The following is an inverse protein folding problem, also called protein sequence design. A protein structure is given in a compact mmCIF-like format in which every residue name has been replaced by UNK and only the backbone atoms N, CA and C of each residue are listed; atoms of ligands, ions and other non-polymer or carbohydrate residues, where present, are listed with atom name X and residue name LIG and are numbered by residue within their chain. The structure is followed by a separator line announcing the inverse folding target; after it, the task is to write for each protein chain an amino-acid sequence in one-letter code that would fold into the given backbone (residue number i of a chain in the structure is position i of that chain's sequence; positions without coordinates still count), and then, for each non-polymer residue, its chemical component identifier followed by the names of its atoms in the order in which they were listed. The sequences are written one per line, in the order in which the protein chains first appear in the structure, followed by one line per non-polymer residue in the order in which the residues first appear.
data_IF_544220834905
#
_entry.id   IF_544220834905
#
_cell.length_a   1.000
_cell.length_b   1.000
_cell.length_c   1.000
_cell.angle_alpha   90.00
_cell.angle_beta   90.00
_cell.angle_gamma   90.00
#
_symmetry.space_group_name_H-M   'P 1'
#
loop_
_entity.id
_entity.type
_entity.pdbx_description
1 polymer ?
#
# COMPACT_ATOMS: atom_id res chain seq x y z
N UNK A 1 17.19 25.36 22.05
CA UNK A 1 16.18 24.81 21.67
C UNK A 1 15.60 23.37 22.03
N UNK A 2 15.28 22.99 22.25
CA UNK A 2 15.25 21.20 22.92
C UNK A 2 15.26 20.05 21.66
N UNK A 3 15.84 19.20 21.61
CA UNK A 3 15.75 17.78 20.54
C UNK A 3 13.72 17.65 20.66
N UNK A 4 12.95 17.88 21.43
CA UNK A 4 11.58 17.46 21.41
C UNK A 4 10.73 18.82 20.43
N UNK A 5 11.09 20.15 21.32
CA UNK A 5 10.46 21.04 20.43
C UNK A 5 10.96 21.58 19.08
N UNK A 6 12.20 20.79 18.42
CA UNK A 6 12.62 20.68 16.86
C UNK A 6 11.80 19.69 16.36
N UNK A 7 11.46 18.28 17.00
CA UNK A 7 10.61 17.23 16.15
C UNK A 7 9.50 18.15 16.66
N UNK A 8 8.80 18.18 17.41
CA UNK A 8 7.41 18.96 17.31
C UNK A 8 7.10 20.01 16.47
N UNK A 9 8.07 21.05 15.76
CA UNK A 9 8.44 22.11 14.78
C UNK A 9 8.16 21.16 13.57
N UNK A 10 8.83 19.95 13.28
CA UNK A 10 8.71 19.59 11.83
C UNK A 10 7.76 18.42 11.86
N UNK A 11 7.09 17.87 13.19
CA UNK A 11 5.75 17.24 12.70
C UNK A 11 4.41 18.65 12.65
N UNK A 12 4.52 19.70 12.96
CA UNK A 12 3.97 20.59 12.76
C UNK A 12 3.74 21.42 11.44
N UNK A 13 4.95 21.40 10.81
CA UNK A 13 5.31 21.79 9.47
C UNK A 13 4.87 20.96 8.73
N UNK A 14 4.47 19.70 8.70
CA UNK A 14 4.50 18.39 7.67
C UNK A 14 2.83 18.34 8.01
N UNK A 15 2.05 18.65 9.13
CA UNK A 15 0.56 18.56 9.49
C UNK A 15 0.06 20.47 8.52
N UNK A 16 0.94 21.02 8.30
CA UNK A 16 0.86 22.47 7.93
C UNK A 16 0.91 22.50 6.40
N UNK A 17 1.44 21.52 5.82
CA UNK A 17 1.71 21.30 4.12
C UNK A 17 0.37 20.95 3.32
N UNK A 18 -0.50 20.39 4.06
CA UNK A 18 -2.00 20.45 3.74
C UNK A 18 -3.40 20.36 4.49
N UNK A 19 -3.96 21.24 4.17
CA UNK A 19 -5.22 21.51 4.99
C UNK A 19 -5.94 20.09 5.45
N UNK A 20 -5.91 18.78 4.27
CA UNK A 20 -6.53 17.34 4.46
C UNK A 20 -5.82 16.63 5.23
N UNK A 21 -4.65 16.90 5.67
CA UNK A 21 -3.76 16.22 6.49
C UNK A 21 -4.60 16.21 8.23
N UNK A 22 -5.11 15.14 8.88
CA UNK A 22 -6.06 15.28 10.34
C UNK A 22 -4.60 15.44 11.15
N UNK A 23 -3.72 13.99 11.27
CA UNK A 23 -2.84 14.12 12.21
C UNK A 23 -1.30 13.72 11.58
N UNK A 24 -0.48 14.03 12.28
CA UNK A 24 1.39 13.60 12.01
C UNK A 24 1.77 12.75 13.58
N UNK A 25 2.02 11.56 13.31
CA UNK A 25 2.75 10.90 14.32
C UNK A 25 4.03 10.62 14.36
N UNK A 26 4.75 10.23 15.43
CA UNK A 26 6.06 9.98 15.07
C UNK A 26 6.18 8.86 16.23
N UNK A 27 6.15 7.51 16.18
CA UNK A 27 6.72 6.30 17.20
C UNK A 27 7.99 5.64 17.24
N UNK A 28 7.59 5.13 17.87
CA UNK A 28 8.94 3.60 17.29
C UNK A 28 8.60 2.46 16.30
N UNK A 29 9.43 1.76 16.62
CA UNK A 29 9.03 0.74 15.84
C UNK A 29 7.58 -0.80 16.25
N UNK A 30 8.06 -0.19 17.72
CA UNK A 30 6.48 -1.06 18.83
C UNK A 30 4.95 0.01 18.32
N UNK A 31 5.33 1.01 17.86
CA UNK A 31 4.12 1.51 17.97
C UNK A 31 4.22 2.54 19.22
N UNK A 32 5.17 3.00 19.90
CA UNK A 32 4.87 3.37 21.55
C UNK A 32 4.97 5.00 20.46
N UNK A 33 4.38 5.86 20.94
CA UNK A 33 4.08 7.56 20.39
C UNK A 33 5.53 8.07 21.02
N UNK A 34 5.99 8.68 20.37
CA UNK A 34 7.48 9.89 20.57
C UNK A 34 6.98 10.65 19.99
N UNK A 35 5.96 11.36 19.64
CA UNK A 35 5.31 12.75 19.36
C UNK A 35 4.23 12.74 18.35
N UNK A 36 3.18 13.62 18.71
CA UNK A 36 2.08 13.87 17.81
C UNK A 36 1.61 15.16 18.08
N UNK A 37 0.58 15.31 16.45
CA UNK A 37 0.57 16.78 16.24
C UNK A 37 -0.87 16.61 15.20
N UNK A 38 -1.83 17.53 15.93
CA UNK A 38 -3.07 16.66 15.20
C UNK A 38 -4.03 17.89 14.92
N UNK A 39 -4.90 18.17 14.13
CA UNK A 39 -6.08 18.98 13.76
C UNK A 39 -7.56 18.72 14.26
N UNK A 40 -8.68 19.32 14.83
CA UNK A 40 -9.42 19.41 14.58
C UNK A 40 -10.32 18.72 13.96
N UNK A 41 -10.89 17.46 13.46
CA UNK A 41 -11.58 16.81 12.25
C UNK A 41 -12.74 15.93 12.65
N UNK A 42 -13.60 16.04 12.36
CA UNK A 42 -15.08 15.61 12.45
C UNK A 42 -14.98 14.18 12.83
N UNK A 43 -14.00 13.00 12.25
CA UNK A 43 -13.66 11.88 12.57
C UNK A 43 -12.82 11.44 13.81
N UNK A 44 -13.42 11.04 14.70
CA UNK A 44 -12.51 10.34 16.01
C UNK A 44 -11.55 9.62 15.26
N UNK A 45 -10.35 9.44 15.12
CA UNK A 45 -9.38 9.03 14.76
C UNK A 45 -8.12 8.50 16.24
N UNK A 46 -8.42 7.44 16.80
CA UNK A 46 -7.09 7.26 17.94
C UNK A 46 -5.89 7.12 17.59
N UNK A 47 -4.81 7.77 18.16
CA UNK A 47 -3.52 7.92 17.08
C UNK A 47 -2.59 6.63 17.86
N UNK A 48 -3.46 5.81 18.85
CA UNK A 48 -2.35 4.18 19.36
C UNK A 48 -2.80 3.54 18.58
N UNK A 49 -4.03 3.22 17.79
CA UNK A 49 -4.62 2.22 17.17
C UNK A 49 -3.87 2.44 15.31
N UNK A 50 -3.74 3.86 15.48
CA UNK A 50 -3.00 4.20 14.03
C UNK A 50 -1.80 4.22 13.93
N UNK A 51 -0.62 4.07 15.62
CA UNK A 51 0.43 3.64 15.53
C UNK A 51 0.77 2.17 15.43
N UNK A 52 0.01 1.53 16.03
CA UNK A 52 -0.38 0.10 16.30
C UNK A 52 -0.18 -0.83 14.30
N UNK A 53 -1.35 0.05 13.41
CA UNK A 53 -1.30 -0.48 12.65
C UNK A 53 -0.10 -0.09 11.98
N UNK A 54 0.59 1.13 11.61
CA UNK A 54 1.84 1.87 11.20
C UNK A 54 2.86 0.61 11.64
N UNK A 55 3.07 0.28 12.32
CA UNK A 55 4.66 -0.26 13.27
C UNK A 55 3.62 -1.98 12.53
N UNK A 56 3.01 -2.50 12.85
CA UNK A 56 2.13 -3.58 11.74
C UNK A 56 2.59 -3.75 10.27
N UNK A 57 2.40 -2.80 9.43
CA UNK A 57 2.72 -2.60 8.33
C UNK A 57 4.15 -2.72 7.97
N UNK A 58 5.44 -2.17 8.49
CA UNK A 58 6.41 -2.21 8.23
C UNK A 58 6.72 -3.83 8.93
N UNK A 59 6.81 -4.24 9.80
CA UNK A 59 7.22 -5.57 10.92
C UNK A 59 6.54 -6.69 9.43
N UNK A 60 5.22 -6.51 9.07
CA UNK A 60 4.76 -7.92 8.34
C UNK A 60 5.12 -8.10 7.03
N UNK A 61 5.96 -7.20 6.58
CA UNK A 61 5.96 -7.02 4.82
C UNK A 61 7.70 -7.01 5.10
N UNK A 62 8.79 -6.83 5.97
CA UNK A 62 9.57 -7.22 6.41
C UNK A 62 10.43 -8.84 5.96
N UNK A 63 9.45 -9.52 6.13
CA UNK A 63 9.98 -10.95 6.02
C UNK A 63 9.95 -10.98 4.57
N UNK A 64 8.70 -10.75 3.41
CA UNK A 64 8.49 -10.62 2.54
C UNK A 64 10.12 -10.16 1.30
N UNK A 65 9.98 -8.93 2.22
CA UNK A 65 11.35 -8.07 1.88
C UNK A 65 12.89 -8.88 1.84
N UNK A 66 13.09 -9.39 2.90
CA UNK A 66 14.02 -9.85 2.88
C UNK A 66 14.58 -11.21 2.22
N UNK A 67 12.99 -11.93 1.69
CA UNK A 67 13.34 -13.15 0.69
C UNK A 67 13.61 -12.93 -0.39
N UNK A 68 12.86 -11.37 -0.83
CA UNK A 68 13.17 -11.40 -2.02
C UNK A 68 15.10 -10.39 -2.58
N UNK A 69 15.45 -10.74 -0.86
CA UNK A 69 16.61 -9.82 -1.40
C UNK A 69 16.55 -8.64 -1.30
N UNK A 70 15.49 -7.85 -0.93
CA UNK A 70 15.68 -6.24 -0.63
C UNK A 70 15.27 -5.66 0.57
N UNK A 71 16.56 -5.09 1.04
CA UNK A 71 16.71 -5.29 2.78
C UNK A 71 16.04 -3.88 2.95
N UNK A 72 15.48 -3.05 2.50
CA UNK A 72 14.91 -1.72 3.07
C UNK A 72 13.56 -1.24 2.67
N UNK A 73 12.34 -1.84 3.44
CA UNK A 73 11.11 -0.65 2.81
C UNK A 73 11.45 0.66 3.34
N UNK A 74 11.13 1.53 2.61
CA UNK A 74 11.11 2.89 2.96
C UNK A 74 9.87 3.25 3.15
N UNK A 75 8.52 3.22 2.93
CA UNK A 75 7.56 3.72 2.81
C UNK A 75 6.42 2.94 2.65
N UNK A 76 5.00 3.15 3.33
CA UNK A 76 4.26 2.18 3.28
C UNK A 76 3.21 3.26 3.06
N UNK A 77 2.04 2.74 2.07
CA UNK A 77 0.68 3.72 2.26
C UNK A 77 -0.38 2.53 2.71
N UNK A 78 -1.12 2.87 3.68
CA UNK A 78 -2.34 2.46 3.79
C UNK A 78 -3.83 3.14 3.69
N UNK A 79 -4.39 2.67 2.57
CA UNK A 79 -5.43 2.92 2.35
C UNK A 79 -6.97 2.64 2.57
N UNK A 80 -7.92 3.54 3.22
CA UNK A 80 -8.96 3.07 3.64
C UNK A 80 -10.42 4.29 2.93
N UNK A 81 -11.44 3.85 3.14
CA UNK A 81 -12.37 4.82 2.87
C UNK A 81 -12.39 6.21 2.50
N UNK A 82 -12.63 6.36 4.36
CA UNK A 82 -11.78 7.91 4.19
C UNK A 82 -10.70 8.32 4.51
N UNK A 83 -9.68 7.88 4.70
CA UNK A 83 -8.40 8.03 4.79
C UNK A 83 -7.21 7.30 4.71
N UNK A 84 -6.14 7.83 4.62
CA UNK A 84 -4.59 7.29 4.19
C UNK A 84 -3.69 7.34 5.09
N UNK A 85 -3.06 6.47 5.05
CA UNK A 85 -1.68 6.47 6.22
C UNK A 85 -0.58 7.14 5.14
N UNK A 86 0.44 7.60 5.22
CA UNK A 86 1.70 7.61 4.86
C UNK A 86 3.01 7.39 5.71
N UNK A 87 3.19 5.88 5.92
CA UNK A 87 4.13 5.51 6.80
C UNK A 87 5.07 5.46 5.78
N UNK A 88 6.42 6.53 6.56
CA UNK A 88 8.05 6.47 6.45
C UNK A 88 8.88 6.07 7.24
N UNK A 89 9.73 5.26 7.08
CA UNK A 89 10.43 4.35 8.07
C UNK A 89 12.13 5.30 8.15
N UNK A 90 11.73 5.78 9.49
CA UNK A 90 12.85 7.35 10.01
C UNK A 90 13.78 6.12 10.92
N UNK A 91 14.62 5.47 10.39
CA UNK A 91 14.89 4.29 11.87
C UNK A 91 16.05 5.38 13.12
N UNK A 92 15.26 4.97 14.19
CA UNK A 92 14.78 3.77 14.53
C UNK A 92 13.08 3.62 14.97
N UNK A 93 12.46 4.99 14.17
CA UNK A 93 11.56 5.71 14.22
C UNK A 93 10.35 5.19 12.75
N UNK A 94 9.02 5.54 13.08
CA UNK A 94 7.78 5.37 11.68
C UNK A 94 7.32 6.81 12.18
N UNK A 95 7.41 7.66 11.03
CA UNK A 95 6.45 8.93 10.77
C UNK A 95 5.73 7.98 9.99
N UNK A 96 4.30 8.53 10.57
CA UNK A 96 2.84 8.42 10.05
C UNK A 96 2.29 9.88 9.76
N UNK A 97 1.79 9.71 8.63
CA UNK A 97 0.71 11.02 8.14
C UNK A 97 -0.60 10.20 7.33
N UNK A 98 -1.29 11.29 9.02
CA UNK A 98 -2.56 10.59 8.43
C UNK A 98 -3.80 11.73 7.60
N UNK A 99 -4.07 11.33 6.51
CA UNK A 99 -4.38 12.61 5.73
C UNK A 99 -5.79 11.73 4.91
N UNK A 100 -6.71 12.98 4.53
CA UNK A 100 -8.05 12.44 3.49
C UNK A 100 -8.01 11.50 2.87
N UNK A 101 -8.50 10.48 2.70
CA UNK A 101 -8.05 10.13 1.11
C UNK A 101 -8.88 10.44 0.05
N UNK A 102 -9.83 10.94 -0.01
CA UNK A 102 -10.83 11.87 -0.77
C UNK A 102 -10.09 13.40 -1.09
N UNK A 103 -9.36 13.90 -1.08
CA UNK A 103 -8.64 14.89 -0.85
C UNK A 103 -7.69 15.15 -2.35
N UNK A 104 -6.83 16.31 -2.40
CA UNK A 104 -6.12 16.36 -3.25
C UNK A 104 -4.72 15.70 -2.28
N UNK A 105 -4.00 14.97 -3.19
CA UNK A 105 -2.51 14.43 -2.84
C UNK A 105 -2.18 14.84 -1.50
N UNK A 106 -1.73 14.36 -0.58
CA UNK A 106 -1.30 14.86 0.35
C UNK A 106 0.34 15.48 0.42
N UNK A 107 0.70 15.64 -0.17
CA UNK A 107 2.16 15.75 -0.05
C UNK A 107 3.14 16.59 -1.69
N UNK A 108 3.08 17.76 -1.26
CA UNK A 108 4.25 18.61 -2.46
C UNK A 108 5.57 17.64 -1.64
N UNK A 109 6.13 17.15 -2.82
CA UNK A 109 7.47 15.77 -2.73
C UNK A 109 8.78 16.61 -2.04
N UNK A 110 8.66 18.36 -2.45
CA UNK A 110 9.81 18.99 -2.44
C UNK A 110 10.13 19.58 -0.98
N UNK A 111 8.59 19.60 -0.47
CA UNK A 111 8.27 20.53 0.81
C UNK A 111 8.20 19.24 1.83
N UNK A 112 8.31 18.22 1.74
CA UNK A 112 8.30 17.25 2.85
C UNK A 112 9.52 16.84 2.52
N UNK A 113 10.37 16.93 1.48
CA UNK A 113 11.86 15.99 1.33
C UNK A 113 12.50 16.88 2.34
N UNK A 114 12.61 18.51 2.37
CA UNK A 114 13.72 19.27 3.27
C UNK A 114 12.89 19.26 4.65
N UNK A 115 11.76 18.74 5.01
CA UNK A 115 11.63 18.91 6.43
C UNK A 115 12.19 17.26 6.84
N UNK A 116 11.77 16.19 5.79
CA UNK A 116 11.84 14.94 6.36
C UNK A 116 13.90 15.02 6.60
N UNK A 117 14.15 15.83 6.03
CA UNK A 117 16.10 16.02 5.95
C UNK A 117 16.27 16.04 7.34
N UNK A 118 15.85 17.31 7.80
CA UNK A 118 15.79 17.96 9.13
C UNK A 118 15.07 17.23 10.30
N UNK A 119 13.72 16.06 10.02
CA UNK A 119 13.24 15.40 11.66
C UNK A 119 14.28 14.33 11.42
N UNK A 120 15.37 13.77 10.34
CA UNK A 120 16.09 12.43 10.55
C UNK A 120 17.08 12.77 11.09
N UNK A 121 17.77 14.39 10.83
CA UNK A 121 18.86 15.01 11.82
C UNK A 121 18.56 15.00 13.37
N UNK A 122 17.40 15.73 13.73
CA UNK A 122 16.92 15.63 14.77
C UNK A 122 16.30 14.66 15.53
N UNK A 123 16.22 13.40 14.72
CA UNK A 123 15.82 11.53 15.36
C UNK A 123 17.09 11.03 15.82
N UNK A 124 18.22 11.34 14.71
CA UNK A 124 19.82 10.61 15.37
C UNK A 124 20.24 11.32 16.47
N UNK A 125 19.98 12.84 16.56
CA UNK A 125 20.62 13.78 17.50
C UNK A 125 19.44 12.77 18.86
N UNK A 126 18.60 12.42 18.78
CA UNK A 126 17.93 12.23 19.81
C UNK A 126 18.27 11.14 20.34
N UNK A 127 18.53 9.92 19.42
CA UNK A 127 19.44 8.64 19.67
C UNK A 127 20.59 8.72 20.09
N UNK A 128 21.34 9.68 19.93
CA UNK A 128 22.35 9.59 19.95
C UNK A 128 22.91 8.51 18.90
N UNK A 129 22.67 8.26 17.93
CA UNK A 129 22.88 7.52 16.59
C UNK A 129 24.66 8.26 16.17
N UNK A 130 25.54 8.24 16.62
CA UNK A 130 27.49 8.52 16.46
C UNK A 130 27.38 8.51 15.36
N UNK A 131 26.97 7.57 14.04
CA UNK A 131 27.06 7.29 12.93
C UNK A 131 26.15 6.75 12.08
N UNK A 132 25.02 8.28 11.69
CA UNK A 132 24.39 7.50 10.94
C UNK A 132 24.57 7.38 9.88
N UNK A 133 24.25 5.83 9.12
CA UNK A 133 24.47 5.62 8.14
C UNK A 133 24.27 6.15 6.95
N UNK A 134 23.92 6.85 7.24
CA UNK A 134 22.99 7.41 5.76
C UNK A 134 22.57 8.97 6.14
N UNK A 135 23.03 10.24 5.52
CA UNK A 135 22.55 11.39 6.15
C UNK A 135 21.26 11.84 5.59
N UNK A 136 21.02 13.19 6.09
CA UNK A 136 19.17 13.22 5.97
C UNK A 136 18.71 13.76 4.81
N UNK A 137 19.72 14.55 3.44
CA UNK A 137 19.49 14.55 2.43
C UNK A 137 19.34 13.34 1.16
N UNK A 138 20.61 12.43 1.30
CA UNK A 138 20.28 11.09 0.67
C UNK A 138 19.04 10.66 0.99
N UNK A 139 18.37 10.39 2.24
CA UNK A 139 17.02 10.01 2.99
C UNK A 139 16.04 10.79 2.81
N UNK A 140 16.01 11.73 2.73
CA UNK A 140 14.89 12.65 1.70
C UNK A 140 14.73 12.87 -0.10
N UNK A 141 16.21 12.83 -0.81
CA UNK A 141 16.14 12.47 -1.93
C UNK A 141 15.13 11.57 -2.31
N UNK A 142 15.88 10.06 -1.35
CA UNK A 142 15.16 8.82 -1.62
C UNK A 142 13.49 8.74 -1.45
N UNK A 143 13.08 9.63 -0.46
CA UNK A 143 11.40 9.89 -0.02
C UNK A 143 10.93 10.69 -1.11
N UNK A 144 11.51 11.98 -1.55
CA UNK A 144 10.96 12.68 -2.97
C UNK A 144 10.63 11.71 -3.93
N UNK A 145 11.52 10.70 -4.45
CA UNK A 145 11.67 10.29 -5.45
C UNK A 145 10.31 8.94 -5.61
N UNK A 146 10.36 8.32 -4.20
CA UNK A 146 8.96 7.32 -4.19
C UNK A 146 8.09 8.30 -4.65
N UNK A 147 7.58 9.74 -3.91
CA UNK A 147 6.70 10.50 -3.46
C UNK A 147 6.45 10.74 -5.19
N UNK A 148 7.40 11.48 -6.06
CA UNK A 148 7.11 11.63 -7.53
C UNK A 148 6.99 10.51 -8.18
N UNK A 149 7.32 9.73 -8.25
CA UNK A 149 7.03 8.32 -8.86
C UNK A 149 6.11 7.73 -8.29
N UNK A 150 4.79 8.05 -7.45
CA UNK A 150 3.68 7.98 -7.10
C UNK A 150 2.54 9.20 -7.75
N UNK A 151 2.92 9.96 -7.73
CA UNK A 151 2.10 10.93 -8.29
C UNK A 151 1.72 11.46 -9.74
N UNK A 152 3.37 10.98 -10.70
CA UNK A 152 3.31 11.02 -11.81
C UNK A 152 2.50 10.51 -13.17
N UNK A 153 1.30 10.19 -12.69
CA UNK A 153 1.09 8.97 -13.57
C UNK A 153 -0.07 9.06 -14.56
N UNK A 154 -0.30 8.23 -15.36
CA UNK A 154 -1.08 8.71 -17.12
C UNK A 154 -2.11 7.73 -17.14
N UNK A 155 -3.04 7.89 -18.03
CA UNK A 155 -4.86 7.51 -18.08
C UNK A 155 -4.05 5.79 -18.66
N UNK A 156 -4.70 5.09 -17.36
CA UNK A 156 -5.63 3.90 -18.19
C UNK A 156 -6.81 3.87 -18.50
N UNK A 157 -7.50 4.26 -19.07
CA UNK A 157 -9.09 3.96 -19.23
C UNK A 157 -9.81 2.87 -18.66
N UNK A 158 -10.89 3.36 -17.97
CA UNK A 158 -11.66 2.78 -17.24
C UNK A 158 -12.35 1.40 -18.24
N UNK A 159 -11.87 0.54 -18.08
CA UNK A 159 -12.23 -0.92 -18.72
C UNK A 159 -12.29 -2.02 -18.33
N UNK A 160 -13.02 -2.74 -18.56
CA UNK A 160 -12.97 -4.48 -17.70
C UNK A 160 -12.25 -5.51 -19.20
N UNK A 161 -11.31 -6.00 -18.36
CA UNK A 161 -10.99 -6.98 -18.91
C UNK A 161 -11.96 -8.63 -19.40
N UNK A 162 -12.51 -8.47 -20.70
CA UNK A 162 -13.35 -9.75 -20.69
C UNK A 162 -12.56 -10.81 -21.68
N UNK A 163 -13.02 -12.26 -21.29
CA UNK A 163 -12.43 -12.71 -21.99
C UNK A 163 -13.16 -12.90 -23.53
N UNK A 164 -12.46 -13.09 -24.81
CA UNK A 164 -13.01 -13.01 -25.95
C UNK A 164 -14.25 -13.43 -26.33
N UNK A 165 -14.81 -12.69 -27.01
CA UNK A 165 -16.82 -13.25 -27.45
C UNK A 165 -16.32 -14.90 -28.18
N UNK A 166 -17.00 -15.64 -27.47
CA UNK A 166 -16.95 -17.11 -28.42
C UNK A 166 -15.89 -18.04 -27.40
N UNK A 167 -15.20 -17.14 -25.92
CA UNK A 167 -15.00 -18.39 -25.30
C UNK A 167 -15.57 -18.56 -24.58
N UNK A 168 -16.41 -20.05 -24.88
CA UNK A 168 -17.27 -20.52 -23.62
C UNK A 168 -16.44 -21.31 -22.97
N UNK A 169 -15.65 -21.24 -21.90
CA UNK A 169 -14.77 -22.09 -21.39
C UNK A 169 -15.99 -21.79 -19.76
N UNK A 170 -16.72 -23.22 -19.45
CA UNK A 170 -17.62 -23.58 -18.56
C UNK A 170 -17.02 -23.13 -17.23
N UNK A 171 -15.79 -23.03 -17.36
CA UNK A 171 -14.47 -23.23 -15.87
C UNK A 171 -14.70 -21.79 -15.17
N UNK A 172 -14.29 -21.49 -14.22
CA UNK A 172 -13.97 -20.04 -13.65
C UNK A 172 -12.63 -19.43 -13.82
N UNK A 173 -11.76 -20.67 -13.77
CA UNK A 173 -9.99 -20.89 -13.25
C UNK A 173 -9.99 -20.08 -14.91
N UNK A 174 -10.04 -20.83 -15.99
CA UNK A 174 -9.83 -20.12 -17.34
C UNK A 174 -10.28 -18.70 -17.75
N UNK A 175 -11.31 -18.26 -17.05
CA UNK A 175 -11.68 -17.38 -17.21
C UNK A 175 -10.80 -15.88 -16.26
N UNK A 176 -10.57 -16.65 -15.40
CA UNK A 176 -9.85 -15.72 -13.92
C UNK A 176 -8.13 -15.47 -15.16
N UNK A 177 -7.68 -16.77 -15.78
CA UNK A 177 -6.99 -17.00 -16.38
C UNK A 177 -6.39 -16.29 -17.32
N UNK A 178 -7.61 -15.80 -18.40
CA UNK A 178 -7.64 -14.97 -19.61
C UNK A 178 -7.41 -13.39 -19.00
N UNK A 179 -8.04 -13.02 -18.12
CA UNK A 179 -8.45 -11.59 -17.34
C UNK A 179 -6.59 -11.41 -17.13
N UNK A 180 -5.69 -12.28 -16.34
CA UNK A 180 -4.64 -11.77 -15.79
C UNK A 180 -3.49 -12.45 -17.60
N UNK A 181 -3.57 -13.23 -18.56
CA UNK A 181 -3.12 -13.01 -19.31
C UNK A 181 -3.28 -11.78 -20.38
N UNK A 182 -4.75 -10.84 -19.78
CA UNK A 182 -4.37 -9.44 -20.82
C UNK A 182 -3.91 -8.68 -20.04
N UNK A 183 -3.48 -8.99 -19.23
CA UNK A 183 -2.00 -8.21 -17.86
C UNK A 183 -0.64 -8.23 -18.62
N UNK A 184 -0.33 -9.08 -19.56
CA UNK A 184 0.84 -9.19 -19.98
C UNK A 184 2.34 -8.42 -20.37
N UNK A 185 1.70 -7.18 -20.11
CA UNK A 185 2.81 -6.29 -20.07
C UNK A 185 4.21 -6.15 -18.94
N UNK A 186 5.10 -5.81 -19.05
CA UNK A 186 6.28 -5.74 -18.17
C UNK A 186 6.03 -5.01 -16.55
N UNK A 187 4.67 -4.54 -16.07
CA UNK A 187 4.24 -3.24 -15.57
C UNK A 187 4.73 -4.30 -14.34
N UNK A 188 4.41 -5.91 -13.84
CA UNK A 188 4.62 -6.56 -12.71
C UNK A 188 5.11 -7.70 -12.43
N UNK A 189 6.37 -7.66 -12.19
CA UNK A 189 6.94 -8.83 -11.81
C UNK A 189 6.52 -10.20 -11.40
N UNK A 190 5.56 -9.98 -10.28
CA UNK A 190 4.55 -10.82 -9.66
C UNK A 190 2.69 -10.78 -9.37
N UNK A 191 2.06 -11.51 -9.63
CA UNK A 191 0.68 -11.08 -9.94
C UNK A 191 0.03 -12.40 -10.02
N UNK A 192 -1.08 -12.26 -8.62
CA UNK A 192 -1.79 -13.19 -8.06
C UNK A 192 -3.11 -13.00 -8.01
N UNK A 193 -3.84 -14.00 -8.11
CA UNK A 193 -5.59 -14.08 -7.28
C UNK A 193 -5.38 -15.39 -6.10
N UNK A 194 -5.29 -14.96 -4.88
CA UNK A 194 -5.72 -15.59 -3.89
C UNK A 194 -6.37 -16.08 -2.91
N UNK A 195 -6.90 -16.32 -2.31
CA UNK A 195 -7.47 -16.86 -0.84
C UNK A 195 -7.25 -16.66 0.31
N UNK A 196 -8.03 -16.54 1.25
CA UNK A 196 -7.80 -15.96 2.37
C UNK A 196 -6.75 -17.02 3.17
N UNK A 197 -7.01 -18.48 3.04
CA UNK A 197 -6.36 -19.66 3.38
C UNK A 197 -4.76 -20.07 2.63
N UNK A 198 -4.65 -18.80 1.40
CA UNK A 198 -3.05 -19.10 1.28
C UNK A 198 -2.89 -19.67 -0.17
N UNK A 199 -4.70 -20.10 -0.67
CA UNK A 199 -4.94 -20.93 -1.90
C UNK A 199 -4.23 -20.14 -3.03
N UNK A 200 -3.53 -20.02 -3.91
CA UNK A 200 -3.37 -19.06 -5.58
C UNK A 200 -4.07 -20.05 -6.54
N UNK A 201 -5.34 -19.00 -6.15
CA UNK A 201 -6.07 -19.82 -7.82
C UNK A 201 -5.45 -19.40 -9.25
N UNK A 202 -4.55 -18.38 -9.14
CA UNK A 202 -3.93 -17.78 -10.47
C UNK A 202 -3.01 -17.10 -10.02
N UNK A 203 -2.08 -17.44 -10.82
CA UNK A 203 -0.56 -16.19 -10.50
C UNK A 203 0.49 -16.44 -12.00
N UNK A 204 1.46 -15.42 -11.70
CA UNK A 204 2.27 -14.88 -13.00
C UNK A 204 3.49 -14.60 -12.28
N UNK A 205 4.60 -15.29 -13.04
CA UNK A 205 6.23 -14.99 -12.00
C UNK A 205 6.85 -14.89 -13.13
N UNK A 206 7.25 -13.39 -13.53
CA UNK A 206 8.35 -12.61 -14.43
C UNK A 206 9.46 -12.84 -13.88
N UNK A 207 9.73 -12.80 -12.54
CA UNK A 207 10.78 -12.96 -11.80
C UNK A 207 11.57 -14.11 -11.49
N UNK A 208 11.48 -14.86 -12.52
CA UNK A 208 12.56 -15.80 -12.66
C UNK A 208 14.30 -15.91 -11.67
N UNK A 209 14.26 -16.75 -10.73
CA UNK A 209 15.35 -16.70 -10.16
C UNK A 209 15.05 -15.60 -8.59
N UNK A 210 14.33 -15.38 -8.31
CA UNK A 210 14.16 -14.56 -6.81
C UNK A 210 13.91 -15.43 -5.83
N UNK A 211 14.02 -14.75 -4.26
CA UNK A 211 14.41 -15.51 -3.15
C UNK A 211 13.40 -16.70 -3.10
N UNK A 212 11.59 -16.04 -3.25
CA UNK A 212 10.88 -16.81 -2.62
C UNK A 212 10.11 -17.11 -3.72
N UNK A 213 9.10 -18.47 -3.71
CA UNK A 213 8.33 -18.74 -4.47
C UNK A 213 6.82 -17.73 -4.97
N UNK A 214 6.30 -17.90 -5.72
CA UNK A 214 4.98 -16.85 -5.91
C UNK A 214 3.95 -17.69 -4.93
N UNK A 215 3.49 -19.06 -4.46
CA UNK A 215 2.62 -19.35 -3.80
C UNK A 215 3.30 -18.91 -2.13
N UNK A 216 4.59 -18.55 -1.64
CA UNK A 216 5.22 -18.77 -0.85
C UNK A 216 5.47 -17.14 -0.28
N UNK A 217 5.61 -16.33 -1.15
CA UNK A 217 5.10 -14.62 -1.73
C UNK A 217 3.51 -14.25 -1.48
N UNK A 218 2.77 -14.82 -2.29
CA UNK A 218 1.09 -14.43 -2.04
C UNK A 218 0.90 -14.81 -0.56
N UNK A 219 0.96 -16.44 -0.24
CA UNK A 219 1.11 -16.49 1.27
C UNK A 219 1.14 -15.61 2.13
N UNK A 220 2.72 -15.31 2.45
CA UNK A 220 3.38 -13.92 3.37
C UNK A 220 2.44 -12.59 3.32
N UNK A 221 2.44 -11.93 1.69
CA UNK A 221 1.22 -11.14 1.78
C UNK A 221 -0.15 -11.26 2.20
N UNK A 222 -0.82 -11.86 1.77
CA UNK A 222 -2.56 -12.07 2.28
C UNK A 222 -2.00 -12.25 3.91
N UNK A 223 -1.12 -12.85 4.31
CA UNK A 223 -0.92 -12.78 5.86
C UNK A 223 -1.05 -11.69 6.55
N UNK A 224 0.13 -10.80 6.04
CA UNK A 224 0.46 -9.49 6.33
C UNK A 224 -0.89 -8.17 5.79
N UNK A 225 -1.47 -8.79 4.52
CA UNK A 225 -2.86 -7.86 4.59
C UNK A 225 -4.13 -8.35 5.61
N UNK A 226 -4.37 -9.18 5.73
CA UNK A 226 -5.53 -10.16 6.60
C UNK A 226 -4.88 -9.42 8.13
N UNK A 227 -3.82 -9.07 8.77
CA UNK A 227 -3.59 -8.60 10.17
C UNK A 227 -3.88 -6.90 10.07
N UNK A 228 -3.28 -6.50 9.29
CA UNK A 228 -3.39 -5.23 8.53
C UNK A 228 -5.12 -5.07 8.73
N UNK A 229 -6.05 -5.75 8.09
CA UNK A 229 -7.09 -5.65 8.18
C UNK A 229 -7.97 -5.99 9.57
N UNK A 230 -7.10 -6.83 10.53
CA UNK A 230 -7.46 -7.20 11.83
C UNK A 230 -7.27 -5.95 12.60
N UNK A 231 -6.49 -4.99 12.32
CA UNK A 231 -5.88 -4.15 13.44
C UNK A 231 -6.51 -2.86 12.97
N UNK A 232 -6.97 -2.52 11.99
CA UNK A 232 -7.86 -1.53 11.22
C UNK A 232 -8.96 -1.55 11.98
N UNK A 233 -9.80 -2.66 12.00
CA UNK A 233 -10.96 -3.02 11.90
C UNK A 233 -11.57 -1.79 13.50
N UNK A 234 -10.78 -1.78 14.31
CA UNK A 234 -11.03 -0.54 15.53
C UNK A 234 -10.39 0.51 15.04
N UNK A 235 -10.42 1.26 13.81
CA UNK A 235 -10.16 2.46 13.25
C UNK A 235 -11.12 2.70 12.47
N UNK A 236 -12.24 4.02 12.73
CA UNK A 236 -13.04 4.80 12.55
C UNK A 236 -12.85 5.19 11.21
N UNK A 237 -12.08 4.21 10.45
CA UNK A 237 -11.82 5.07 8.39
C UNK A 237 -12.48 4.15 7.33
N UNK A 238 -13.67 2.96 7.75
CA UNK A 238 -13.72 2.56 6.43
C UNK A 238 -12.92 0.91 6.44
N UNK A 239 -13.52 0.55 5.51
CA UNK A 239 -12.79 -0.85 5.18
C UNK A 239 -11.28 -0.66 4.54
N UNK A 240 -10.47 -1.32 5.17
CA UNK A 240 -8.78 -1.08 4.56
C UNK A 240 -9.43 -1.69 2.54
N UNK A 241 -9.04 -0.63 2.04
CA UNK A 241 -9.07 -0.95 0.46
C UNK A 241 -8.10 -1.51 0.00
N UNK A 242 -6.65 -1.03 0.40
CA UNK A 242 -5.20 -1.28 -0.40
C UNK A 242 -4.20 -1.21 0.50
N UNK A 243 -3.65 -1.90 0.33
CA UNK A 243 -2.04 -2.07 1.19
C UNK A 243 -0.92 -1.89 0.05
N UNK A 244 0.09 -0.80 0.09
CA UNK A 244 1.18 -0.67 -0.25
C UNK A 244 2.55 -0.76 -0.01
N UNK A 245 3.17 -1.42 -0.13
CA UNK A 245 4.73 -0.92 0.10
C UNK A 245 5.88 -0.93 -0.44
N UNK A 246 6.82 0.10 -0.08
CA UNK A 246 7.83 0.11 -1.19
C UNK A 246 9.06 0.27 -0.47
N UNK A 247 10.26 -0.88 -1.25
CA UNK A 247 11.41 -0.69 -0.81
C UNK A 247 12.30 -0.76 -2.24
N UNK A 248 13.72 -0.50 -1.53
CA UNK A 248 14.84 -0.51 -2.65
C UNK A 248 15.94 -0.52 -2.25
N UNK A 249 17.19 -0.93 -2.81
CA UNK A 249 18.24 -0.58 -2.34
C UNK A 249 19.22 0.80 -2.45
N UNK A 250 18.25 0.96 -3.78
CA UNK A 250 18.74 2.96 -4.13
C UNK A 250 17.56 3.03 -4.79
N UNK A 251 17.51 4.45 -5.13
CA UNK A 251 16.33 5.93 -5.43
C UNK A 251 16.36 5.06 -7.17
N UNK A 252 16.91 4.35 -7.45
CA UNK A 252 16.63 3.93 -9.28
C UNK A 252 16.19 2.14 -9.28
N UNK A 253 16.29 1.69 -8.37
CA UNK A 253 15.82 0.43 -8.30
C UNK A 253 14.53 -0.16 -7.07
N UNK A 254 13.45 0.56 -7.07
CA UNK A 254 12.45 0.93 -6.20
C UNK A 254 11.39 -0.54 -6.73
N UNK A 255 10.73 -0.96 -5.58
CA UNK A 255 10.15 -2.51 -5.99
C UNK A 255 8.42 -1.91 -4.73
N UNK A 256 7.33 -2.49 -5.37
CA UNK A 256 6.45 -2.21 -4.65
C UNK A 256 5.08 -3.30 -4.72
N UNK A 257 5.27 -3.66 -3.32
CA UNK A 257 4.59 -4.93 -3.05
C UNK A 257 2.82 -4.17 -2.78
N UNK A 258 1.81 -4.61 -3.53
CA UNK A 258 0.66 -4.47 -3.37
C UNK A 258 -0.41 -5.43 -3.20
N UNK A 259 -1.28 -5.42 -2.07
CA UNK A 259 -2.48 -6.33 -1.73
C UNK A 259 -3.92 -5.68 -1.33
N UNK A 260 -4.77 -5.95 -2.53
CA UNK A 260 -6.05 -5.26 -2.10
C UNK A 260 -7.49 -6.56 -2.32
N UNK A 261 -8.25 -5.97 -1.82
CA UNK A 261 -9.57 -7.30 -1.92
C UNK A 261 -9.71 -6.89 -3.69
N UNK A 262 -10.65 -8.13 -3.95
CA UNK A 262 -10.78 -8.59 -5.51
C UNK A 262 -12.28 -8.70 -5.42
N UNK A 263 -12.38 -9.95 -5.13
CA UNK A 263 -14.05 -10.38 -5.26
C UNK A 263 -14.50 -11.45 -4.21
N UNK A 264 -15.44 -11.83 -4.10
CA UNK A 264 -15.84 -13.29 -3.23
C UNK A 264 -15.85 -14.37 -4.20
N UNK A 265 -15.46 -15.41 -4.27
CA UNK A 265 -15.93 -17.12 -4.84
C UNK A 265 -16.59 -17.48 -3.60
N UNK A 266 -18.06 -18.27 -4.96
CA UNK A 266 -19.10 -18.88 -4.16
C UNK A 266 -18.96 -19.85 -4.94
N UNK A 267 -18.86 -21.37 -4.28
CA UNK A 267 -18.85 -22.91 -4.76
C UNK A 267 -19.83 -23.45 -3.14
N UNK A 268 -20.17 -24.52 -3.97
CA UNK A 268 -20.95 -25.48 -3.06
C UNK A 268 -19.97 -26.76 -2.66
N UNK A 269 -19.07 -26.79 -1.60
CA UNK A 269 -18.55 -28.30 -1.41
C UNK A 269 -19.29 -29.52 -1.67
N UNK A 270 -19.22 -30.16 -2.73
CA UNK A 270 -19.82 -31.24 -3.10
C UNK A 270 -20.06 -32.66 -1.86
N UNK A 271 -18.61 -32.39 -1.22
CA UNK A 271 -18.33 -33.18 0.07
C UNK A 271 -18.79 -33.59 1.14
N UNK A 272 -19.46 -31.93 1.49
CA UNK A 272 -20.23 -31.02 3.09
C UNK A 272 -21.03 -31.21 2.11
N UNK A 273 -22.06 -30.69 1.33
CA UNK A 273 -23.24 -30.24 0.99
C UNK A 273 -23.23 -29.10 1.34
N UNK A 274 -22.16 -28.25 1.45
CA UNK A 274 -22.12 -26.38 2.14
C UNK A 274 -21.98 -25.83 1.17
N UNK A 275 -22.31 -24.35 1.27
CA UNK A 275 -21.76 -23.68 0.73
C UNK A 275 -20.53 -23.03 1.30
N UNK A 276 -19.76 -22.48 0.09
CA UNK A 276 -18.30 -22.21 0.62
C UNK A 276 -18.30 -20.59 0.16
N UNK A 277 -17.55 -19.86 0.76
CA UNK A 277 -17.19 -18.34 0.29
C UNK A 277 -15.68 -17.90 0.76
N UNK A 278 -15.24 -17.74 -0.17
CA UNK A 278 -13.62 -17.32 -0.08
C UNK A 278 -13.81 -16.04 -0.48
N UNK A 279 -13.28 -15.04 0.44
CA UNK A 279 -13.05 -14.01 -0.30
C UNK A 279 -11.03 -14.07 -0.87
N UNK A 280 -11.18 -12.71 -2.18
CA UNK A 280 -10.02 -13.12 -2.77
C UNK A 280 -9.65 -11.86 -2.55
N UNK A 281 -8.10 -11.73 -2.64
CA UNK A 281 -7.20 -11.00 -2.42
C UNK A 281 -6.30 -10.53 -4.07
N UNK A 282 -6.13 -9.73 -5.08
CA UNK A 282 -5.25 -9.65 -5.81
C UNK A 282 -3.97 -8.70 -4.96
N UNK A 283 -2.88 -10.08 -5.31
CA UNK A 283 -1.60 -9.60 -4.80
C UNK A 283 -0.60 -9.05 -6.28
N UNK A 284 0.34 -7.99 -5.84
CA UNK A 284 1.04 -7.66 -6.92
C UNK A 284 2.74 -7.61 -6.63
N UNK A 285 3.22 -7.37 -7.34
CA UNK A 285 4.81 -6.94 -7.19
C UNK A 285 5.29 -6.47 -8.44
N UNK A 286 6.18 -5.14 -8.50
CA UNK A 286 6.31 -5.01 -9.54
C UNK A 286 7.18 -3.21 -9.20
N UNK A 287 8.18 -3.30 -10.32
CA UNK A 287 9.20 -2.27 -10.26
C UNK A 287 8.71 -0.84 -10.56
N UNK A 288 8.70 0.25 -9.43
CA UNK A 288 8.84 1.64 -9.77
C UNK A 288 9.22 2.40 -10.36
N UNK A 289 9.36 2.65 -11.85
CA UNK A 289 10.16 3.10 -13.00
C UNK A 289 9.31 4.23 -13.01
N UNK A 290 10.26 5.40 -13.28
CA UNK A 290 9.56 6.53 -14.12
C UNK A 290 8.56 6.61 -15.47
N UNK A 291 7.22 6.86 -15.15
CA UNK A 291 6.42 6.24 -15.95
C UNK A 291 5.53 5.20 -15.54
N UNK A 292 5.95 4.86 -14.95
CA UNK A 292 5.08 3.24 -14.54
C UNK A 292 4.06 3.58 -13.44
N UNK A 293 3.20 4.45 -13.79
CA UNK A 293 2.02 4.62 -12.59
C UNK A 293 0.69 4.11 -13.38
N UNK A 294 0.46 3.24 -14.61
CA UNK A 294 -0.39 2.72 -14.87
C UNK A 294 -1.32 1.22 -13.99
N UNK A 295 -0.11 1.44 -12.90
CA UNK A 295 -0.31 0.10 -12.04
C UNK A 295 -1.81 -0.16 -11.13
N UNK A 296 -1.75 1.49 -10.29
CA UNK A 296 -4.05 1.59 -10.04
C UNK A 296 -4.64 1.09 -10.26
N UNK A 297 -4.56 2.03 -11.58
CA UNK A 297 -5.51 1.49 -12.73
C UNK A 297 -5.65 0.52 -13.48
N UNK A 298 -4.37 -0.37 -13.39
CA UNK A 298 -4.53 -1.43 -13.85
C UNK A 298 -4.55 -2.56 -12.71
N UNK A 299 -4.83 -2.44 -12.02
CA UNK A 299 -5.13 -3.47 -10.50
C UNK A 299 -6.86 -2.66 -10.45
N UNK A 300 -7.18 -1.55 -10.83
CA UNK A 300 -8.44 -1.12 -10.77
C UNK A 300 -9.69 -1.86 -11.71
N UNK A 301 -8.92 -1.76 -12.80
CA UNK A 301 -9.55 -2.71 -14.22
C UNK A 301 -9.26 -4.17 -14.03
N UNK A 302 -8.62 -5.17 -13.15
CA UNK A 302 -8.44 -6.74 -12.95
C UNK A 302 -9.55 -6.55 -11.90
N UNK A 303 -9.51 -5.84 -11.24
CA UNK A 303 -10.06 -6.35 -9.78
C UNK A 303 -11.80 -6.11 -10.40
N UNK A 304 -11.86 -5.27 -10.78
CA UNK A 304 -13.40 -5.00 -11.93
C UNK A 304 -13.84 -6.08 -12.56
N UNK A 305 -12.99 -6.54 -13.65
CA UNK A 305 -13.09 -7.79 -14.15
C UNK A 305 -13.55 -9.10 -13.01
N UNK A 306 -12.40 -9.16 -12.11
CA UNK A 306 -12.94 -10.45 -11.57
C UNK A 306 -14.31 -9.80 -10.36
N UNK A 307 -14.97 -8.68 -10.36
CA UNK A 307 -15.98 -8.87 -9.33
C UNK A 307 -17.29 -8.88 -10.76
N UNK A 308 -17.21 -8.34 -12.10
CA UNK A 308 -18.24 -8.88 -13.20
C UNK A 308 -18.11 -10.42 -12.92
N UNK A 309 -17.06 -11.00 -13.04
CA UNK A 309 -17.32 -12.55 -13.00
C UNK A 309 -17.66 -13.25 -11.88
N UNK A 310 -16.82 -12.79 -10.84
CA UNK A 310 -17.27 -13.81 -9.22
C UNK A 310 -18.53 -12.76 -8.88
N UNK A 311 -18.73 -11.86 -8.43
CA UNK A 311 -19.64 -10.92 -7.94
C UNK A 311 -18.84 -9.80 -6.70
N UNK A 312 -20.18 -9.32 -6.33
CA UNK A 312 -19.70 -7.98 -5.69
C UNK A 312 -19.22 -7.88 -4.34
N UNK A 313 -18.32 -7.48 -3.66
CA UNK A 313 -18.09 -7.59 -2.93
C UNK A 313 -18.14 -5.42 -2.11
N UNK A 314 -18.16 -5.36 -0.73
CA UNK A 314 -18.39 -4.03 -0.33
C UNK A 314 -16.90 -2.96 -0.63
N UNK A 315 -15.98 -3.93 -0.19
CA UNK A 315 -14.74 -3.33 0.18
C UNK A 315 -14.07 -3.49 -1.38
N UNK A 316 -13.73 -4.13 -2.45
CA UNK A 316 -14.11 -3.93 -3.48
C UNK A 316 -14.27 -3.18 -4.33
N UNK A 317 -15.71 -2.75 -4.12
CA UNK A 317 -16.68 -1.40 -4.35
C UNK A 317 -16.06 -0.42 -3.82
N UNK A 318 -15.96 -0.19 -2.98
CA UNK A 318 -15.12 0.87 -2.17
C UNK A 318 -13.73 1.21 -2.49
N UNK A 319 -12.90 -0.13 -3.35
CA UNK A 319 -11.56 0.32 -3.36
C UNK A 319 -12.00 1.12 -4.98
N UNK A 320 -12.49 -0.03 -5.34
CA UNK A 320 -13.23 0.39 -7.32
C UNK A 320 -13.54 2.03 -7.26
N UNK A 321 -14.22 2.37 -6.10
CA UNK A 321 -14.89 4.03 -6.34
C UNK A 321 -13.57 4.96 -5.74
N UNK A 322 -12.73 4.36 -5.13
CA UNK A 322 -11.65 5.03 -4.27
C UNK A 322 -10.27 5.43 -5.14
N UNK A 323 -10.34 4.66 -6.39
CA UNK A 323 -9.37 5.05 -7.27
C UNK A 323 -9.87 5.97 -8.47
N UNK A 324 -11.13 5.60 -8.83
CA UNK A 324 -11.78 6.31 -9.49
C UNK A 324 -11.68 7.66 -9.35
N UNK A 325 -12.05 7.81 -7.99
CA UNK A 325 -12.18 9.65 -7.63
C UNK A 325 -10.71 10.12 -7.39
N UNK A 326 -10.05 9.37 -6.86
CA UNK A 326 -8.53 10.24 -7.07
C UNK A 326 -7.27 10.57 -8.81
N UNK A 327 -8.27 9.55 -9.40
CA UNK A 327 -8.07 9.53 -11.29
C UNK A 327 -8.86 11.25 -11.30
N UNK A 328 -9.84 11.17 -10.95
CA UNK A 328 -10.63 12.55 -10.97
C UNK A 328 -10.18 13.46 -10.42
N UNK A 329 -10.03 13.78 -9.30
CA UNK A 329 -9.41 14.63 -8.21
C UNK A 329 -8.44 15.33 -8.95
N UNK A 330 -7.14 14.57 -9.62
CA UNK A 330 -6.15 14.67 -10.44
C UNK A 330 -6.42 15.76 -11.49
N UNK A 331 -7.15 15.83 -12.28
CA UNK A 331 -7.32 16.46 -13.50
C UNK A 331 -8.04 17.60 -13.20
N UNK A 332 -8.38 18.27 -11.92
CA UNK A 332 -9.06 19.20 -11.88
C UNK A 332 -7.96 20.46 -10.99
#
# INVERSE_FOLDING_TARGET
MSVQEALARSLSMILRLNKATYQVLLADKTGLSIGKVSRSSDMELDPLTINSISAATYNFSEEIWRDLGILTQRIAFVFFEKICLINIRIEPTILTIVHDFNASWPVNAEEIGKIIAQLKVDIDEMFNAGNASEDGETFASFIRNILYLFNMGNEVPEMSYRPPEGTSSPEIHDQISTILDSVQNPVFARLAIVAQDGLVLDGRDQMQGAGSSLASFSASTIVAFQKLVEEAHNLNAGPLLNYLCIAGNDAQNLYAISACPSSILYFKDTAKGREVQLQLALITLFPLTYGMIPILCEIRNITRSMVELLGDETATQSFLASINNLIKIKYQ
#
